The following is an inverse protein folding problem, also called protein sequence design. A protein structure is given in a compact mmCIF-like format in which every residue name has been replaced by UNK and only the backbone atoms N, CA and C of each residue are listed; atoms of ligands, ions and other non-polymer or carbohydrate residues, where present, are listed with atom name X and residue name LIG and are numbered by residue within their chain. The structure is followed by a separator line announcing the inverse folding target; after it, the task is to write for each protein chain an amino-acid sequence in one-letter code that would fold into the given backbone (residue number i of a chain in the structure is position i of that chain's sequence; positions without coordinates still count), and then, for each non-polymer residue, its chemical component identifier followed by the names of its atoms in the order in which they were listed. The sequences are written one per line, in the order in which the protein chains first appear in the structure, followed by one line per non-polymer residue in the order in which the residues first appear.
data_IF_843618752201
#
_entry.id   IF_843618752201
#
_cell.length_a   1.000
_cell.length_b   1.000
_cell.length_c   1.000
_cell.angle_alpha   90.00
_cell.angle_beta   90.00
_cell.angle_gamma   90.00
#
_symmetry.space_group_name_H-M   'P 1'
#
loop_
_entity.id
_entity.type
_entity.pdbx_description
1 polymer ?
#
# COMPACT_ATOMS: atom_id res chain seq x y z
N UNK A 1 21.54 35.38 -15.76
CA UNK A 1 21.90 35.44 -16.54
C UNK A 1 22.60 34.24 -17.25
N UNK A 2 23.05 34.32 -18.56
CA UNK A 2 24.51 33.67 -19.23
C UNK A 2 25.61 35.44 -19.34
N UNK A 3 26.59 34.61 -18.38
CA UNK A 3 27.87 35.84 -18.17
C UNK A 3 28.52 36.40 -19.74
N UNK A 4 28.35 35.73 -20.39
CA UNK A 4 28.98 36.01 -21.92
C UNK A 4 27.99 35.87 -23.03
N UNK A 5 26.97 35.90 -22.98
CA UNK A 5 26.22 36.43 -23.98
C UNK A 5 24.80 37.37 -23.09
N UNK A 6 24.87 37.66 -21.96
CA UNK A 6 24.32 38.69 -21.06
C UNK A 6 22.52 38.21 -21.69
N UNK A 7 22.36 36.49 -22.16
CA UNK A 7 20.71 36.35 -22.34
C UNK A 7 20.57 35.66 -21.03
N UNK A 8 19.08 35.32 -21.24
CA UNK A 8 18.63 34.30 -20.41
C UNK A 8 18.65 33.06 -20.79
N UNK A 9 18.92 32.06 -20.17
CA UNK A 9 19.14 30.93 -20.14
C UNK A 9 17.65 29.72 -20.80
N UNK A 10 16.66 30.19 -20.79
CA UNK A 10 15.57 29.65 -21.60
C UNK A 10 14.56 28.98 -20.53
N UNK A 11 15.72 28.98 -18.78
CA UNK A 11 14.35 28.15 -18.20
C UNK A 11 14.22 29.22 -16.98
N UNK A 12 13.14 28.87 -16.02
CA UNK A 12 13.27 30.03 -14.69
C UNK A 12 12.76 28.41 -13.60
N UNK A 13 12.89 28.65 -12.60
CA UNK A 13 12.09 27.91 -11.10
C UNK A 13 10.88 28.81 -10.64
N UNK A 14 9.97 28.47 -10.19
CA UNK A 14 8.80 28.85 -9.59
C UNK A 14 8.81 28.51 -7.95
N UNK A 15 8.63 29.18 -7.13
CA UNK A 15 8.07 28.67 -5.81
C UNK A 15 6.98 29.18 -5.54
N UNK A 16 6.30 27.97 -4.84
CA UNK A 16 4.74 27.89 -4.76
C UNK A 16 4.90 28.12 -3.27
N UNK A 17 3.65 28.77 -1.86
CA UNK A 17 3.40 28.67 -0.57
C UNK A 17 3.06 27.27 -0.29
N UNK A 18 2.33 26.74 -1.08
CA UNK A 18 1.26 25.35 -1.34
C UNK A 18 1.96 24.30 -2.34
N UNK A 19 2.26 22.87 -1.93
CA UNK A 19 1.95 22.22 -3.30
C UNK A 19 1.02 21.67 -4.51
N UNK A 20 -0.37 22.18 -3.56
CA UNK A 20 -1.58 22.33 -4.81
C UNK A 20 -1.73 23.55 -5.40
N UNK A 21 -0.73 24.32 -5.23
CA UNK A 21 -0.67 25.80 -6.09
C UNK A 21 0.16 24.76 -7.24
N UNK A 22 1.54 24.49 -6.86
CA UNK A 22 1.92 23.88 -7.78
C UNK A 22 1.65 22.79 -9.04
N UNK A 23 1.08 22.08 -8.42
CA UNK A 23 0.07 20.88 -9.14
C UNK A 23 -0.98 21.60 -9.70
N UNK A 24 -1.39 22.34 -9.63
CA UNK A 24 -2.69 23.01 -10.37
C UNK A 24 -2.25 24.21 -11.79
N UNK A 25 -0.76 24.70 -11.07
CA UNK A 25 0.23 25.27 -12.16
C UNK A 25 0.78 24.49 -13.44
N UNK A 26 1.15 23.31 -12.68
CA UNK A 26 1.26 22.36 -13.54
C UNK A 26 0.52 22.37 -14.95
N UNK A 27 -0.93 21.48 -14.43
CA UNK A 27 -2.15 21.08 -15.12
C UNK A 27 -2.70 22.63 -15.83
N UNK A 28 -2.07 23.68 -15.58
CA UNK A 28 -2.79 24.73 -16.83
C UNK A 28 -1.51 25.04 -17.45
N UNK A 29 -0.66 25.19 -17.09
CA UNK A 29 0.22 25.60 -18.25
C UNK A 29 1.51 24.92 -19.04
N UNK A 30 1.53 23.05 -18.65
CA UNK A 30 2.59 21.89 -19.40
C UNK A 30 1.65 22.47 -21.02
N UNK A 31 2.92 22.67 -22.01
CA UNK A 31 2.53 22.27 -23.43
C UNK A 31 1.38 23.78 -23.58
N UNK A 32 1.22 24.72 -22.92
CA UNK A 32 0.65 26.37 -23.02
C UNK A 32 1.85 26.96 -23.97
N UNK A 33 0.63 27.57 -25.15
CA UNK A 33 1.35 28.32 -26.42
C UNK A 33 1.80 29.50 -25.69
N UNK A 34 2.86 29.77 -25.06
CA UNK A 34 3.67 31.37 -24.86
C UNK A 34 3.98 32.22 -26.54
N UNK A 35 2.69 32.55 -26.98
CA UNK A 35 2.83 33.42 -28.45
C UNK A 35 3.08 32.42 -29.57
N UNK A 36 3.63 32.96 -30.34
CA UNK A 36 3.20 31.87 -31.80
C UNK A 36 4.90 31.06 -31.53
N UNK A 37 6.06 31.21 -31.34
CA UNK A 37 7.25 30.17 -31.44
C UNK A 37 7.38 29.72 -30.04
N UNK A 38 6.87 29.89 -29.14
CA UNK A 38 7.08 28.91 -27.66
C UNK A 38 6.09 28.34 -26.98
N UNK A 39 5.94 27.26 -26.73
CA UNK A 39 5.46 25.70 -25.91
C UNK A 39 5.97 26.16 -24.76
N UNK A 40 5.49 26.17 -23.85
CA UNK A 40 6.18 26.45 -22.41
C UNK A 40 6.01 24.87 -22.25
N UNK A 41 6.76 24.00 -21.34
CA UNK A 41 6.71 22.63 -20.51
C UNK A 41 6.89 23.16 -19.29
N UNK A 42 6.07 22.48 -18.44
CA UNK A 42 6.03 22.64 -16.85
C UNK A 42 6.29 21.10 -16.31
N UNK A 43 6.80 20.78 -15.49
CA UNK A 43 7.11 19.57 -14.86
C UNK A 43 7.31 20.20 -13.00
N UNK A 44 7.12 19.56 -12.57
CA UNK A 44 7.40 19.65 -10.78
C UNK A 44 8.98 19.04 -10.34
N UNK A 45 9.74 20.41 -9.88
CA UNK A 45 11.22 20.00 -9.40
C UNK A 45 11.98 18.62 -8.50
N UNK A 46 10.72 17.69 -8.59
CA UNK A 46 11.05 16.87 -7.72
C UNK A 46 11.03 15.56 -8.82
N UNK A 47 10.14 16.11 -10.07
CA UNK A 47 10.09 14.66 -11.07
C UNK A 47 11.79 14.77 -12.00
N UNK A 48 12.50 15.94 -11.53
CA UNK A 48 13.83 15.94 -12.46
C UNK A 48 15.03 15.01 -12.04
N UNK A 49 15.05 14.51 -10.86
CA UNK A 49 15.40 13.21 -10.60
C UNK A 49 15.11 11.82 -10.93
N UNK A 50 13.87 11.61 -10.83
CA UNK A 50 13.07 10.63 -11.93
C UNK A 50 13.76 10.60 -12.93
N UNK A 51 13.58 11.73 -13.93
CA UNK A 51 13.80 11.97 -15.20
C UNK A 51 15.58 11.27 -15.40
N UNK A 52 16.57 11.82 -15.10
CA UNK A 52 17.87 12.16 -15.09
C UNK A 52 18.45 10.24 -14.47
N UNK A 53 17.61 9.66 -13.51
CA UNK A 53 18.02 7.98 -13.48
C UNK A 53 17.13 7.24 -14.08
N UNK A 54 16.54 7.52 -15.24
CA UNK A 54 15.74 6.41 -16.24
C UNK A 54 16.16 5.56 -16.85
N UNK A 55 16.73 4.26 -16.57
CA UNK A 55 17.26 3.63 -17.77
C UNK A 55 16.63 3.68 -19.04
N UNK A 56 18.04 3.77 -20.25
CA UNK A 56 17.49 4.23 -21.47
C UNK A 56 17.08 2.46 -21.81
N UNK A 57 17.51 1.44 -21.47
CA UNK A 57 17.44 -0.02 -22.11
C UNK A 57 15.99 -0.17 -21.22
N UNK A 58 14.90 -0.51 -21.27
CA UNK A 58 13.71 -1.38 -20.76
C UNK A 58 14.35 -2.80 -20.31
N UNK A 59 13.91 -2.69 -19.50
CA UNK A 59 13.72 -4.60 -19.06
C UNK A 59 12.07 -4.60 -18.48
N UNK A 60 12.27 -6.57 -19.21
CA UNK A 60 10.83 -7.12 -18.76
C UNK A 60 10.39 -7.41 -17.11
N UNK A 61 9.60 -6.66 -16.31
CA UNK A 61 8.95 -7.51 -15.25
C UNK A 61 9.67 -9.00 -14.98
N UNK A 62 10.74 -9.23 -13.88
CA UNK A 62 10.76 -10.50 -13.64
C UNK A 62 9.83 -11.27 -13.24
N UNK A 63 9.01 -12.38 -14.01
CA UNK A 63 7.93 -12.96 -13.00
C UNK A 63 8.50 -13.88 -12.00
N UNK A 64 8.11 -13.78 -11.17
CA UNK A 64 8.61 -14.53 -9.71
C UNK A 64 8.41 -15.93 -10.08
N UNK A 65 9.26 -16.84 -9.44
CA UNK A 65 9.05 -18.26 -10.05
C UNK A 65 7.98 -18.87 -8.87
N UNK A 66 7.04 -19.71 -9.81
CA UNK A 66 5.94 -19.83 -8.70
C UNK A 66 5.94 -20.66 -7.34
N UNK A 67 5.57 -20.31 -6.02
CA UNK A 67 6.28 -20.71 -5.34
C UNK A 67 5.18 -21.55 -5.08
N UNK A 68 5.34 -23.15 -4.66
CA UNK A 68 4.04 -23.95 -3.73
C UNK A 68 3.53 -23.04 -2.45
N UNK A 69 2.18 -22.71 -2.49
CA UNK A 69 1.46 -22.10 -1.15
C UNK A 69 2.06 -23.26 -0.24
N UNK A 70 2.16 -22.63 0.68
CA UNK A 70 2.29 -24.30 2.01
C UNK A 70 1.12 -24.66 1.61
N UNK A 71 1.14 -26.10 2.06
CA UNK A 71 -0.37 -26.59 2.20
C UNK A 71 -1.52 -26.13 2.66
N UNK A 72 -2.85 -25.82 1.88
CA UNK A 72 -3.36 -25.17 2.44
C UNK A 72 -4.48 -26.22 3.40
N UNK A 73 -4.46 -27.49 3.43
CA UNK A 73 -4.30 -28.79 4.53
C UNK A 73 -3.33 -28.47 5.67
N UNK A 74 -3.05 -27.38 6.11
CA UNK A 74 -2.15 -27.36 7.01
C UNK A 74 -2.32 -27.57 8.52
N UNK A 75 -3.69 -26.93 8.48
CA UNK A 75 -5.33 -26.99 9.13
C UNK A 75 -5.63 -28.48 9.45
N UNK A 76 -5.97 -29.35 8.92
CA UNK A 76 -6.27 -30.99 9.28
C UNK A 76 -5.36 -31.56 10.13
N UNK A 77 -3.83 -30.73 10.18
CA UNK A 77 -2.95 -31.74 10.45
C UNK A 77 -2.95 -30.98 12.31
N UNK A 78 -3.63 -30.33 12.09
CA UNK A 78 -4.38 -29.73 13.77
C UNK A 78 -4.14 -30.88 15.13
N UNK A 79 -3.42 -31.41 15.47
CA UNK A 79 -3.11 -32.00 16.68
C UNK A 79 -4.56 -32.66 17.92
N UNK A 80 -5.21 -30.79 17.68
CA UNK A 80 -6.93 -30.80 18.62
C UNK A 80 -7.53 -30.96 17.64
N UNK A 81 -7.62 -31.11 16.81
CA UNK A 81 -8.84 -30.83 15.83
C UNK A 81 -10.13 -30.34 15.58
N UNK A 82 -9.46 -28.83 16.02
CA UNK A 82 -10.52 -27.64 16.32
C UNK A 82 -10.92 -27.38 15.41
N UNK A 83 -12.18 -26.79 15.84
CA UNK A 83 -12.64 -25.76 14.33
C UNK A 83 -12.17 -24.14 14.25
N UNK A 84 -12.80 -24.61 13.22
CA UNK A 84 -12.35 -22.89 12.77
C UNK A 84 -13.93 -22.54 12.36
N UNK A 85 -14.10 -20.80 12.97
CA UNK A 85 -15.32 -20.33 12.22
C UNK A 85 -14.91 -19.27 12.00
N UNK A 86 -15.78 -18.65 11.15
CA UNK A 86 -16.32 -17.04 11.01
C UNK A 86 -17.24 -15.84 11.26
N UNK A 87 -16.72 -15.32 11.95
CA UNK A 87 -18.22 -13.98 12.25
C UNK A 87 -17.72 -13.02 11.52
N UNK A 88 -18.82 -12.40 11.07
CA UNK A 88 -19.28 -10.94 10.20
C UNK A 88 -20.30 -10.18 11.03
N UNK A 89 -19.51 -9.31 11.08
CA UNK A 89 -20.19 -7.44 11.80
C UNK A 89 -20.01 -6.67 11.01
N UNK A 90 -21.06 -6.11 9.78
CA UNK A 90 -21.03 -5.61 9.39
C UNK A 90 -20.10 -5.63 8.12
N UNK A 91 -19.10 -4.85 7.88
CA UNK A 91 -18.08 -4.86 7.10
C UNK A 91 -16.62 -5.60 7.89
N UNK A 92 -16.77 -5.91 8.84
CA UNK A 92 -15.81 -6.77 9.73
C UNK A 92 -16.21 -8.06 10.02
N UNK A 93 -15.07 -8.73 9.25
CA UNK A 93 -15.06 -10.31 9.52
C UNK A 93 -13.58 -10.66 10.49
N UNK A 94 -13.82 -11.63 11.41
CA UNK A 94 -13.02 -12.21 12.33
C UNK A 94 -13.28 -13.56 12.02
N UNK A 95 -11.82 -13.94 12.21
CA UNK A 95 -11.30 -15.39 12.39
C UNK A 95 -10.86 -16.31 13.56
N UNK A 96 -11.85 -17.06 14.28
CA UNK A 96 -11.66 -17.51 15.27
C UNK A 96 -11.55 -19.17 15.08
N UNK A 97 -11.03 -19.41 16.19
CA UNK A 97 -10.88 -21.23 16.35
C UNK A 97 -11.62 -21.35 17.59
N UNK A 98 -12.51 -22.40 17.59
CA UNK A 98 -12.84 -23.05 19.27
C UNK A 98 -12.07 -23.43 19.92
N UNK A 99 -11.86 -22.65 20.90
CA UNK A 99 -10.92 -22.75 22.50
C UNK A 99 -11.50 -23.85 23.44
N UNK A 100 -11.09 -24.97 23.68
CA UNK A 100 -11.79 -25.98 24.97
C UNK A 100 -10.72 -25.42 25.92
N UNK A 101 -11.71 -25.16 27.01
CA UNK A 101 -10.95 -24.72 28.31
C UNK A 101 -10.16 -26.05 28.91
N UNK A 102 -10.23 -27.08 28.53
CA UNK A 102 -9.12 -28.21 28.92
C UNK A 102 -8.90 -28.77 27.52
N UNK A 103 -7.58 -29.58 28.08
CA UNK A 103 -7.59 -30.80 26.81
C UNK A 103 -8.54 -31.79 27.63
N UNK A 104 -8.81 -32.52 26.96
CA UNK A 104 -9.81 -33.73 26.91
C UNK A 104 -9.07 -35.04 27.81
N UNK A 105 -7.60 -34.93 28.54
CA UNK A 105 -6.85 -35.66 29.10
C UNK A 105 -7.15 -35.35 30.63
N UNK A 106 -7.60 -34.78 31.24
CA UNK A 106 -8.20 -34.45 32.29
C UNK A 106 -9.38 -34.76 32.74
N UNK A 107 -10.30 -35.06 32.47
CA UNK A 107 -11.71 -35.10 33.26
C UNK A 107 -11.25 -36.84 33.93
N UNK A 108 -11.04 -36.51 35.23
CA UNK A 108 -11.04 -37.38 36.34
C UNK A 108 -12.01 -36.54 37.48
N UNK A 109 -12.64 -37.07 38.02
CA UNK A 109 -13.75 -36.99 38.92
C UNK A 109 -13.21 -35.83 39.57
N UNK A 110 -13.92 -34.46 39.90
CA UNK A 110 -14.86 -34.60 41.12
C UNK A 110 -15.68 -33.32 41.59
N UNK A 111 -16.80 -33.08 42.19
CA UNK A 111 -17.91 -32.99 42.48
C UNK A 111 -17.99 -31.59 42.92
N UNK A 112 -19.12 -30.63 42.53
CA UNK A 112 -18.77 -29.10 42.89
C UNK A 112 -19.78 -27.89 42.48
N UNK A 113 -20.63 -28.40 42.63
CA UNK A 113 -22.11 -26.94 42.89
C UNK A 113 -22.33 -26.18 41.89
N UNK A 114 -23.48 -26.46 40.81
CA UNK A 114 -23.92 -25.14 40.21
C UNK A 114 -24.29 -24.46 40.84
N UNK A 115 -24.22 -22.98 40.85
CA UNK A 115 -24.44 -21.84 41.98
C UNK A 115 -25.72 -21.33 40.67
N UNK A 116 -27.02 -21.24 41.53
CA UNK A 116 -28.32 -20.84 40.87
C UNK A 116 -28.11 -19.07 39.74
N UNK A 117 -29.08 -19.47 38.91
CA UNK A 117 -29.59 -18.36 37.94
C UNK A 117 -30.27 -17.21 38.97
N UNK A 118 -30.24 -15.73 39.36
CA UNK A 118 -31.39 -15.56 39.79
C UNK A 118 -32.27 -14.61 38.38
N UNK A 119 -33.68 -14.78 38.40
CA UNK A 119 -34.44 -14.43 37.69
C UNK A 119 -35.89 -15.03 38.00
#
# INVERSE_FOLDING_TARGET
MDPETGKSKGYLFIEFETPAQASAAILAYDNFKFGSHHTLSVNAFDDIESFANVPETYSPPVIEPFTEKPHLRSWLKNKLARDQFVLMKGEDTYTGTIKTKHPISSIQENIGLICMFHG
#
